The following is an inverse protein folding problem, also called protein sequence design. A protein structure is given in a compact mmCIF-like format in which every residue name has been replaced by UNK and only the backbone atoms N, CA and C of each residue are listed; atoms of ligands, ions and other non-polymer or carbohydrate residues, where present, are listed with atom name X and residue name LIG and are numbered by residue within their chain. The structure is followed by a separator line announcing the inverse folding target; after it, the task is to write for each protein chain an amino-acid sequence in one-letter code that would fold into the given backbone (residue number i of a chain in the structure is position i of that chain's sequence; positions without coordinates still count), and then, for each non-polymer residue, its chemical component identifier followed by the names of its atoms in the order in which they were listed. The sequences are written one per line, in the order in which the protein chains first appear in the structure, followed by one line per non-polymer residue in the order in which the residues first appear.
data_IF_356830904850
#
_entry.id   IF_356830904850
#
_cell.length_a   1.000
_cell.length_b   1.000
_cell.length_c   1.000
_cell.angle_alpha   90.00
_cell.angle_beta   90.00
_cell.angle_gamma   90.00
#
_symmetry.space_group_name_H-M   'P 1'
#
loop_
_entity.id
_entity.type
_entity.pdbx_description
1 polymer ?
#
# COMPACT_ATOMS: atom_id res chain seq x y z
N UNK A 1 28.58 -39.83 0.83
CA UNK A 1 28.08 -38.40 1.53
C UNK A 1 26.87 -37.97 0.49
N UNK A 2 25.67 -38.42 0.45
CA UNK A 2 24.67 -37.62 -0.14
C UNK A 2 24.46 -36.49 -0.14
N UNK A 3 24.17 -35.36 -0.86
CA UNK A 3 24.13 -33.76 -0.39
C UNK A 3 22.94 -34.09 -0.01
N UNK A 4 22.38 -33.61 0.77
CA UNK A 4 20.96 -33.43 0.91
C UNK A 4 20.28 -31.93 0.18
N UNK A 5 19.43 -31.70 -0.70
CA UNK A 5 19.27 -30.32 -1.51
C UNK A 5 18.49 -29.88 -1.09
N UNK A 6 18.54 -28.58 -0.36
CA UNK A 6 17.98 -28.02 0.19
C UNK A 6 16.49 -27.47 -0.48
N UNK A 7 15.43 -27.94 0.03
CA UNK A 7 13.81 -28.12 -0.26
C UNK A 7 13.71 -26.70 -1.05
N UNK A 8 13.39 -26.87 -2.97
CA UNK A 8 13.21 -25.91 -3.16
C UNK A 8 11.76 -25.40 -2.66
N UNK A 9 12.25 -23.60 -2.17
CA UNK A 9 11.36 -22.83 -1.88
C UNK A 9 10.55 -22.47 -2.36
N UNK A 10 9.37 -22.93 -2.59
CA UNK A 10 8.28 -22.59 -3.24
C UNK A 10 7.48 -21.14 -3.76
N UNK A 11 7.95 -20.85 -4.83
CA UNK A 11 7.71 -18.88 -4.32
C UNK A 11 6.35 -18.21 -3.98
N UNK A 12 5.43 -19.25 -4.36
CA UNK A 12 3.69 -19.26 -3.55
C UNK A 12 3.31 -19.02 -2.49
N UNK A 13 4.65 -19.73 -1.49
CA UNK A 13 4.49 -19.55 -0.28
C UNK A 13 5.89 -19.02 0.77
N UNK A 14 7.05 -18.59 -0.31
CA UNK A 14 8.03 -17.97 0.46
C UNK A 14 8.05 -16.71 -0.03
N UNK A 15 8.57 -15.37 0.52
CA UNK A 15 8.88 -13.92 0.04
C UNK A 15 10.23 -14.28 0.72
N UNK A 16 10.81 -13.84 -0.66
CA UNK A 16 12.69 -13.31 -0.56
C UNK A 16 12.47 -11.91 -0.55
N UNK A 17 13.64 -11.38 0.14
CA UNK A 17 14.07 -10.03 0.17
C UNK A 17 14.73 -9.66 -1.65
N UNK A 18 15.16 -10.52 -2.14
CA UNK A 18 16.00 -10.69 -3.13
C UNK A 18 14.47 -10.24 -4.62
N UNK A 19 13.74 -11.60 -4.19
CA UNK A 19 12.40 -11.53 -5.18
C UNK A 19 11.79 -9.50 -5.53
N UNK A 20 11.53 -9.84 -3.87
CA UNK A 20 10.76 -8.09 -3.62
C UNK A 20 11.89 -6.87 -4.66
N UNK A 21 13.23 -7.41 -3.97
CA UNK A 21 13.83 -5.84 -4.82
C UNK A 21 14.07 -6.03 -6.15
N UNK A 22 14.01 -7.54 -6.78
CA UNK A 22 13.82 -7.44 -8.57
C UNK A 22 12.18 -6.52 -8.61
N UNK A 23 11.65 -6.74 -8.14
CA UNK A 23 10.30 -5.78 -8.94
C UNK A 23 10.82 -4.01 -8.82
N UNK A 24 12.14 -3.43 -8.66
CA UNK A 24 11.93 -2.21 -9.13
C UNK A 24 11.93 -1.77 -10.79
N UNK A 25 12.30 -3.22 -11.46
CA UNK A 25 12.18 -2.66 -12.68
C UNK A 25 10.66 -2.80 -12.75
N UNK A 26 9.67 -3.17 -12.28
CA UNK A 26 7.79 -2.88 -12.74
C UNK A 26 7.72 -1.67 -12.22
N UNK A 27 8.32 -1.08 -11.02
CA UNK A 27 8.58 -0.33 -10.76
C UNK A 27 8.11 1.21 -11.75
N UNK A 28 9.45 1.26 -12.12
CA UNK A 28 10.07 2.23 -13.13
C UNK A 28 8.86 2.14 -14.80
N UNK A 29 8.66 1.00 -15.35
CA UNK A 29 7.72 0.97 -16.56
C UNK A 29 6.87 1.72 -16.46
N UNK A 30 5.89 2.54 -15.62
CA UNK A 30 5.38 3.32 -15.49
C UNK A 30 5.58 4.64 -16.05
N UNK A 31 7.01 5.22 -15.71
CA UNK A 31 7.31 6.59 -16.16
C UNK A 31 7.50 6.89 -17.68
N UNK A 32 6.20 7.48 -18.27
CA UNK A 32 6.40 7.74 -19.46
C UNK A 32 5.56 9.54 -18.87
N UNK A 33 6.25 9.82 -19.34
CA UNK A 33 6.33 11.88 -19.20
C UNK A 33 4.90 12.46 -19.73
N UNK A 34 3.76 11.29 -19.58
CA UNK A 34 2.50 11.94 -20.07
C UNK A 34 2.08 12.72 -19.61
N UNK A 35 1.98 13.85 -19.84
CA UNK A 35 1.03 15.23 -19.55
C UNK A 35 -0.07 14.48 -18.53
N UNK A 36 0.30 15.47 -17.04
CA UNK A 36 -0.43 14.79 -15.90
C UNK A 36 -2.44 15.15 -16.64
N UNK A 37 -2.60 14.71 -17.18
CA UNK A 37 -4.31 14.79 -17.63
C UNK A 37 -5.08 13.90 -16.73
N UNK A 38 -5.52 14.83 -15.84
CA UNK A 38 -6.31 14.67 -14.56
C UNK A 38 -7.62 14.15 -15.41
N UNK A 39 -8.13 12.75 -16.17
CA UNK A 39 -9.12 12.63 -16.16
C UNK A 39 -9.99 11.68 -15.01
N UNK A 40 -10.56 12.62 -15.03
CA UNK A 40 -12.21 12.71 -13.75
C UNK A 40 -11.91 11.39 -12.91
N UNK A 41 -11.32 11.44 -11.65
CA UNK A 41 -12.40 10.79 -10.62
C UNK A 41 -13.59 11.78 -10.28
N UNK A 42 -15.02 10.95 -9.88
CA UNK A 42 -15.78 12.26 -9.32
C UNK A 42 -15.75 12.22 -7.67
N UNK A 43 -15.04 13.77 -7.38
CA UNK A 43 -15.06 13.66 -6.19
C UNK A 43 -13.33 14.47 -5.25
N UNK A 44 -12.99 14.61 -6.19
CA UNK A 44 -11.35 15.29 -5.86
C UNK A 44 -11.10 16.86 -5.67
N UNK A 45 -11.01 17.15 -4.72
CA UNK A 45 -10.81 18.71 -4.79
C UNK A 45 -9.88 19.06 -5.00
N UNK A 46 -8.71 19.10 -5.84
CA UNK A 46 -7.22 19.80 -6.45
C UNK A 46 -6.71 21.24 -5.53
N UNK A 47 -6.51 21.23 -3.96
CA UNK A 47 -5.88 22.13 -3.50
C UNK A 47 -4.35 22.28 -3.87
N UNK A 48 -4.32 23.20 -4.61
CA UNK A 48 -2.72 23.85 -4.92
C UNK A 48 -2.63 24.30 -3.60
N UNK A 49 -1.98 23.58 -2.70
CA UNK A 49 -1.23 24.67 -1.50
C UNK A 49 0.29 25.01 -2.00
N UNK A 50 0.38 25.96 -1.88
CA UNK A 50 2.05 26.46 -2.12
C UNK A 50 2.33 26.42 -0.86
N UNK A 51 3.86 25.61 -0.69
CA UNK A 51 5.09 25.57 0.27
C UNK A 51 5.89 26.43 0.33
N UNK A 52 6.76 26.72 1.08
CA UNK A 52 7.65 26.78 1.45
C UNK A 52 9.39 26.23 1.08
N UNK A 53 9.35 25.37 -0.14
CA UNK A 53 10.69 24.82 -0.16
C UNK A 53 11.79 25.85 -0.58
N UNK A 54 12.98 25.03 -0.27
CA UNK A 54 14.55 25.58 -0.45
C UNK A 54 15.07 25.66 -2.18
N UNK A 55 14.63 24.71 -3.14
CA UNK A 55 14.64 25.23 -4.19
C UNK A 55 13.93 25.79 -5.04
N UNK A 56 14.26 27.18 -5.92
CA UNK A 56 13.46 27.53 -7.01
C UNK A 56 13.43 26.64 -8.14
N UNK A 57 12.18 25.87 -8.50
CA UNK A 57 11.67 24.96 -9.55
C UNK A 57 11.43 25.47 -10.66
N UNK A 58 10.43 26.95 -10.41
CA UNK A 58 9.98 27.34 -11.70
C UNK A 58 9.85 29.26 -11.60
N UNK A 59 9.57 29.68 -12.38
CA UNK A 59 9.49 31.39 -12.38
C UNK A 59 7.93 31.64 -13.11
N UNK A 60 7.30 32.47 -12.08
CA UNK A 60 6.05 32.64 -12.37
C UNK A 60 6.07 34.19 -12.41
N UNK A 61 5.23 35.30 -13.30
CA UNK A 61 4.43 36.01 -13.12
C UNK A 61 4.08 36.94 -11.36
N UNK A 62 4.99 37.58 -11.13
CA UNK A 62 4.47 38.38 -9.93
C UNK A 62 2.50 38.56 -10.18
N UNK A 63 1.87 38.65 -8.70
CA UNK A 63 0.47 38.82 -8.69
C UNK A 63 0.73 39.28 -6.83
N UNK A 64 -0.46 40.14 -7.17
CA UNK A 64 -0.94 41.00 -6.07
C UNK A 64 -1.28 40.05 -4.82
N UNK A 65 -1.00 39.69 -3.53
CA UNK A 65 -0.58 39.09 -2.92
C UNK A 65 0.73 38.03 -2.88
N UNK A 66 1.56 37.74 -3.10
CA UNK A 66 3.21 37.38 -3.14
C UNK A 66 3.69 38.08 -2.51
N UNK A 67 4.99 37.46 -1.85
CA UNK A 67 5.50 38.17 -0.70
C UNK A 67 6.99 38.16 -1.72
N UNK A 68 7.65 39.87 -1.88
CA UNK A 68 8.32 40.87 -2.02
C UNK A 68 9.76 39.70 -2.03
N UNK A 69 9.95 39.14 -1.10
CA UNK A 69 11.46 38.53 -0.85
C UNK A 69 11.48 37.10 -1.60
N UNK A 70 10.62 36.52 -2.69
CA UNK A 70 10.20 35.73 -3.09
C UNK A 70 11.02 35.76 -4.81
N UNK A 71 10.87 37.40 -4.99
CA UNK A 71 10.93 37.84 -6.32
C UNK A 71 12.58 37.50 -6.93
N UNK A 72 12.72 36.78 -7.93
CA UNK A 72 13.75 36.28 -8.94
C UNK A 72 13.89 37.24 -9.56
N UNK A 73 15.05 38.21 -8.97
CA UNK A 73 15.45 39.45 -9.87
C UNK A 73 16.49 39.17 -11.13
N UNK A 74 17.13 37.92 -11.59
CA UNK A 74 17.63 37.52 -12.93
C UNK A 74 16.24 37.14 -14.04
N UNK A 75 15.32 36.44 -13.52
CA UNK A 75 13.73 36.57 -14.34
C UNK A 75 13.33 37.80 -14.61
N UNK A 76 13.29 38.80 -13.69
CA UNK A 76 12.49 40.39 -13.54
C UNK A 76 13.05 41.12 -14.37
N UNK A 77 14.87 41.11 -14.75
CA UNK A 77 15.85 42.23 -14.84
C UNK A 77 15.81 41.64 -16.58
N UNK A 78 15.74 40.22 -16.51
CA UNK A 78 15.63 39.98 -18.44
C UNK A 78 14.18 40.23 -19.14
N UNK A 79 12.73 40.49 -18.70
CA UNK A 79 11.82 40.20 -18.89
C UNK A 79 11.41 41.87 -19.08
N UNK A 80 11.40 42.48 -17.77
CA UNK A 80 10.99 44.10 -17.50
C UNK A 80 9.66 43.79 -16.71
N UNK A 81 9.44 42.62 -16.38
CA UNK A 81 8.09 41.85 -15.80
C UNK A 81 8.49 41.36 -14.35
N UNK A 82 7.94 41.92 -13.00
CA UNK A 82 8.10 41.23 -11.48
C UNK A 82 8.01 39.82 -11.86
N UNK A 83 8.80 38.44 -11.76
CA UNK A 83 8.98 37.71 -11.45
C UNK A 83 8.78 37.12 -9.91
N UNK A 84 8.49 35.91 -9.84
CA UNK A 84 8.51 35.25 -8.39
C UNK A 84 9.21 33.77 -8.66
N UNK A 85 9.90 33.62 -7.89
CA UNK A 85 10.32 32.25 -7.33
C UNK A 85 9.15 31.49 -6.94
N UNK A 86 8.69 30.31 -7.29
CA UNK A 86 7.77 29.53 -7.05
C UNK A 86 8.57 28.40 -6.55
N UNK A 87 8.57 27.95 -5.20
CA UNK A 87 9.34 26.88 -4.75
C UNK A 87 7.90 25.45 -4.51
N UNK A 88 8.65 25.18 -5.15
CA UNK A 88 7.32 23.82 -4.80
C UNK A 88 7.83 23.48 -3.42
N UNK A 89 6.99 23.20 -2.93
CA UNK A 89 7.34 22.58 -1.51
C UNK A 89 7.86 21.00 -1.49
N UNK A 90 9.17 20.45 -1.42
CA UNK A 90 9.59 19.55 -1.22
C UNK A 90 9.20 18.91 0.24
N UNK A 91 8.12 18.76 0.06
CA UNK A 91 7.27 17.71 1.23
C UNK A 91 7.90 16.56 1.38
N UNK A 92 9.02 16.20 2.12
CA UNK A 92 9.15 15.35 2.46
C UNK A 92 8.38 14.02 2.54
N UNK A 93 8.07 13.18 0.89
CA UNK A 93 6.93 12.37 1.20
C UNK A 93 7.22 11.11 1.79
N UNK A 94 6.86 11.00 3.09
CA UNK A 94 6.55 9.96 4.52
C UNK A 94 5.39 9.09 4.03
N UNK A 95 5.83 7.96 4.11
CA UNK A 95 4.26 6.91 3.70
C UNK A 95 5.57 5.82 4.31
N UNK A 96 4.23 5.69 5.04
CA UNK A 96 4.53 3.99 5.80
C UNK A 96 3.80 2.93 5.65
N UNK A 97 4.37 1.61 4.82
CA UNK A 97 3.90 0.85 4.32
C UNK A 97 3.44 0.12 5.79
N UNK A 98 1.99 -0.31 5.89
CA UNK A 98 1.72 -1.23 6.88
C UNK A 98 0.89 -2.67 5.83
N UNK A 99 1.89 -4.31 6.36
CA UNK A 99 1.74 -4.87 5.80
C UNK A 99 1.19 -5.95 7.01
N UNK A 100 0.03 -6.75 6.28
CA UNK A 100 -0.73 -7.97 7.01
C UNK A 100 -0.07 -9.23 6.63
N UNK A 101 0.37 -9.77 7.89
CA UNK A 101 0.81 -10.75 7.85
C UNK A 101 0.28 -11.79 9.02
N UNK A 102 -0.91 -11.32 9.17
CA UNK A 102 -1.31 -12.15 10.43
C UNK A 102 -1.92 -13.38 9.98
N UNK A 103 -2.88 -14.77 10.85
CA UNK A 103 -2.82 -15.63 9.97
C UNK A 103 -3.80 -16.09 8.93
N UNK A 104 -5.18 -14.80 9.05
CA UNK A 104 -5.63 -15.22 7.75
C UNK A 104 -4.89 -14.00 6.63
N UNK A 105 -4.09 -13.82 6.25
CA UNK A 105 -3.58 -13.38 5.41
C UNK A 105 -2.33 -14.23 4.96
N UNK A 106 -2.00 -15.80 5.62
CA UNK A 106 -1.50 -16.60 5.25
C UNK A 106 -2.71 -17.85 4.37
N UNK A 107 -3.36 -17.06 3.59
CA UNK A 107 -4.07 -18.14 2.95
C UNK A 107 -4.05 -17.66 1.06
N UNK A 108 -4.23 -18.73 0.75
CA UNK A 108 -3.81 -18.52 -0.78
C UNK A 108 -4.59 -20.29 -1.74
N UNK A 109 -4.97 -19.79 -2.95
CA UNK A 109 -5.43 -21.07 -4.14
C UNK A 109 -5.13 -21.34 -5.33
N UNK A 110 -3.89 -20.40 -5.46
CA UNK A 110 -3.45 -20.70 -6.97
C UNK A 110 -1.98 -19.51 -6.56
N UNK A 111 -1.99 -18.73 -7.01
CA UNK A 111 -0.52 -18.68 -7.32
C UNK A 111 0.25 -18.33 -6.13
N UNK A 112 -0.31 -17.40 -4.76
CA UNK A 112 0.72 -16.76 -3.47
C UNK A 112 -0.51 -17.14 -2.50
N UNK A 113 0.27 -16.46 -1.38
CA UNK A 113 -0.65 -16.54 -0.30
C UNK A 113 -0.96 -15.14 -0.47
N UNK A 114 -2.05 -14.84 0.03
CA UNK A 114 -2.43 -13.16 0.39
C UNK A 114 -1.43 -12.24 0.76
N UNK A 115 -0.24 -12.64 1.83
CA UNK A 115 0.61 -12.21 2.51
C UNK A 115 1.66 -11.63 1.46
N UNK A 116 2.13 -12.80 0.28
CA UNK A 116 3.03 -12.64 -1.17
C UNK A 116 2.70 -11.17 -1.38
N UNK A 117 1.21 -11.44 -1.88
CA UNK A 117 0.45 -10.42 -2.92
C UNK A 117 0.66 -9.38 -2.23
N UNK A 118 0.87 -9.15 -1.08
CA UNK A 118 0.32 -7.97 -0.15
C UNK A 118 1.65 -7.24 -0.04
N UNK A 119 3.02 -7.92 -0.07
CA UNK A 119 4.22 -7.99 0.21
C UNK A 119 4.67 -7.28 -1.28
N UNK A 120 4.55 -8.11 -2.07
CA UNK A 120 4.87 -7.42 -3.74
C UNK A 120 4.21 -5.90 -4.17
N UNK A 121 2.54 -6.13 -4.00
CA UNK A 121 2.27 -4.77 -3.81
C UNK A 121 3.20 -3.74 -3.35
N UNK A 122 3.22 -3.65 -2.40
CA UNK A 122 3.74 -2.95 -1.23
C UNK A 122 5.19 -2.15 -1.65
N UNK A 123 6.07 -3.16 -2.08
CA UNK A 123 7.03 -2.92 -2.42
C UNK A 123 7.31 -2.47 -4.03
N UNK A 124 6.27 -2.89 -4.70
CA UNK A 124 6.23 -1.86 -5.93
C UNK A 124 5.95 -0.43 -5.42
N UNK A 125 5.05 -0.01 -4.65
CA UNK A 125 4.85 1.25 -3.81
C UNK A 125 5.80 1.89 -3.92
N UNK A 126 6.89 1.06 -2.58
CA UNK A 126 7.84 1.88 -2.02
C UNK A 126 9.11 2.30 -2.85
N UNK A 127 9.19 1.44 -3.76
CA UNK A 127 10.11 1.54 -5.20
C UNK A 127 9.85 2.83 -5.99
N UNK A 128 8.50 2.98 -6.07
CA UNK A 128 8.14 4.77 -6.75
C UNK A 128 8.02 5.91 -5.66
N UNK A 129 8.01 5.69 -4.56
CA UNK A 129 8.03 6.66 -3.37
C UNK A 129 9.57 6.93 -3.33
N UNK A 130 10.36 5.85 -3.81
CA UNK A 130 11.87 6.36 -3.17
C UNK A 130 12.09 6.85 -4.07
N UNK A 131 11.66 6.14 -5.63
CA UNK A 131 12.13 6.69 -7.29
C UNK A 131 11.76 8.26 -7.34
N UNK A 132 10.83 8.55 -6.60
CA UNK A 132 10.57 9.87 -6.37
C UNK A 132 10.93 11.33 -5.57
N UNK A 133 12.03 10.12 -5.26
CA UNK A 133 12.75 10.94 -3.83
C UNK A 133 11.63 10.97 -2.38
N UNK A 134 10.90 10.73 -2.45
CA UNK A 134 10.06 10.19 -0.74
C UNK A 134 10.79 9.29 -0.03
N UNK A 135 10.42 9.17 1.10
CA UNK A 135 10.67 8.28 2.34
C UNK A 135 9.68 7.39 2.71
N UNK A 136 9.87 5.92 2.97
CA UNK A 136 9.34 4.97 2.85
C UNK A 136 9.83 4.23 4.20
N UNK A 137 8.76 3.92 5.01
CA UNK A 137 8.73 3.14 6.51
C UNK A 137 7.86 2.04 6.60
N UNK A 138 8.00 0.98 7.15
CA UNK A 138 7.06 -0.19 7.31
C UNK A 138 6.49 -0.51 9.02
N UNK A 139 5.33 -1.14 8.81
CA UNK A 139 4.49 -1.56 9.75
C UNK A 139 3.88 -3.03 9.22
N UNK A 140 4.66 -3.85 10.05
CA UNK A 140 4.34 -5.64 9.88
C UNK A 140 3.36 -5.98 10.74
N UNK A 141 2.46 -6.23 10.65
CA UNK A 141 1.48 -7.02 11.83
C UNK A 141 1.93 -8.87 11.66
N UNK A 142 1.89 -9.37 12.96
CA UNK A 142 2.14 -10.66 12.32
C UNK A 142 1.69 -11.12 13.85
N UNK A 143 1.60 -11.99 14.12
CA UNK A 143 1.39 -12.74 14.98
C UNK A 143 2.12 -12.55 16.38
N UNK A 144 3.19 -11.74 16.23
CA UNK A 144 3.81 -11.94 17.27
C UNK A 144 3.93 -10.04 17.72
N UNK A 145 4.52 -9.77 18.27
CA UNK A 145 5.71 -8.27 18.19
C UNK A 145 5.73 -7.79 16.86
N UNK A 146 4.91 -6.75 16.34
CA UNK A 146 4.78 -5.69 15.36
C UNK A 146 6.40 -5.26 15.20
N UNK A 147 6.91 -5.63 13.48
CA UNK A 147 8.41 -5.08 12.84
C UNK A 147 7.86 -3.86 12.33
N UNK A 148 8.50 -2.88 13.09
CA UNK A 148 8.51 -1.22 12.72
C UNK A 148 10.18 -0.97 12.11
N UNK A 149 10.11 0.28 10.90
CA UNK A 149 10.42 0.76 10.30
C UNK A 149 10.46 2.24 10.04
N UNK A 150 11.55 2.93 10.85
CA UNK A 150 11.18 4.67 10.63
C UNK A 150 11.37 5.14 8.64
N UNK A 151 10.37 6.10 8.34
CA UNK A 151 10.48 6.33 7.00
C UNK A 151 11.87 7.20 6.66
N UNK A 152 12.22 6.46 5.71
CA UNK A 152 13.90 6.60 4.92
C UNK A 152 14.22 6.50 3.55
N UNK A 153 14.57 7.37 3.05
CA UNK A 153 15.08 7.51 1.24
C UNK A 153 16.18 6.43 0.73
N UNK A 154 15.95 6.81 -0.19
CA UNK A 154 16.83 5.70 -1.29
C UNK A 154 16.77 4.27 -1.21
N UNK A 155 17.42 3.56 -2.17
CA UNK A 155 18.13 2.42 -2.24
C UNK A 155 18.14 1.38 -0.53
N UNK A 156 18.68 1.86 0.28
CA UNK A 156 19.03 1.25 1.46
C UNK A 156 17.67 1.45 2.64
N UNK A 157 16.96 1.94 2.58
CA UNK A 157 15.66 1.90 2.70
C UNK A 157 14.99 0.67 2.40
N UNK A 158 14.72 0.62 1.09
CA UNK A 158 14.13 -0.31 0.25
C UNK A 158 14.85 -1.46 0.33
N UNK A 159 16.11 -1.57 0.78
CA UNK A 159 16.74 -2.56 1.45
C UNK A 159 16.09 -3.53 2.80
N UNK A 160 15.99 -2.38 3.63
CA UNK A 160 15.91 -2.70 4.61
C UNK A 160 14.22 -3.06 5.04
N UNK A 161 13.21 -2.11 3.83
CA UNK A 161 11.94 -2.54 3.99
C UNK A 161 11.80 -4.37 3.25
N UNK A 162 12.21 -4.58 2.25
CA UNK A 162 11.84 -5.75 1.15
C UNK A 162 13.12 -7.07 2.71
N UNK A 163 14.06 -6.28 2.69
CA UNK A 163 14.57 -7.74 4.27
C UNK A 163 13.36 -7.95 5.48
N UNK A 164 12.45 -7.10 5.96
CA UNK A 164 12.25 -7.26 7.14
C UNK A 164 10.64 -8.09 6.45
N UNK A 165 10.10 -7.19 5.31
CA UNK A 165 8.98 -7.67 5.07
C UNK A 165 9.37 -9.55 4.31
N UNK A 166 10.46 -10.10 4.17
CA UNK A 166 10.79 -11.48 4.17
C UNK A 166 10.69 -11.66 5.79
N UNK A 167 11.56 -11.32 6.05
CA UNK A 167 11.79 -12.16 7.74
C UNK A 167 10.59 -12.43 8.68
N UNK A 168 9.23 -11.07 8.83
CA UNK A 168 8.37 -11.02 8.85
C UNK A 168 7.80 -12.14 8.38
N UNK A 169 7.28 -12.61 7.20
CA UNK A 169 6.53 -13.46 6.84
C UNK A 169 7.20 -14.69 6.99
N UNK A 170 8.78 -14.75 6.86
CA UNK A 170 9.08 -16.21 7.47
C UNK A 170 8.70 -16.69 8.96
N UNK A 171 9.01 -15.77 9.57
CA UNK A 171 7.96 -15.99 11.28
C UNK A 171 6.62 -16.21 11.25
N UNK A 172 5.91 -15.61 10.02
CA UNK A 172 4.63 -15.64 10.25
C UNK A 172 4.18 -16.71 9.87
N UNK A 173 5.31 -17.94 9.06
CA UNK A 173 4.63 -18.77 8.57
C UNK A 173 5.04 -20.00 9.44
N UNK A 174 6.54 -19.87 10.57
CA UNK A 174 6.88 -20.60 11.29
C UNK A 174 5.86 -20.75 12.07
N UNK A 175 5.15 -19.88 12.64
CA UNK A 175 4.37 -20.11 13.89
C UNK A 175 3.00 -20.40 13.53
N UNK A 176 2.15 -21.86 14.72
CA UNK A 176 1.00 -22.05 14.50
C UNK A 176 0.04 -20.40 14.75
N UNK A 177 -0.96 -20.25 14.23
CA UNK A 177 -1.96 -19.49 13.87
C UNK A 177 -3.31 -20.28 14.99
N UNK A 178 -3.38 -18.84 16.13
CA UNK A 178 -4.32 -19.20 16.97
C UNK A 178 -5.57 -18.17 16.30
N UNK A 179 -5.36 -17.05 16.12
CA UNK A 179 -6.32 -16.14 15.40
C UNK A 179 -5.26 -14.90 15.08
N UNK A 180 -6.52 -13.94 14.79
CA UNK A 180 -5.57 -12.53 14.01
C UNK A 180 -5.66 -11.83 14.96
N UNK A 181 -4.81 -11.21 15.75
CA UNK A 181 -4.72 -9.80 16.71
C UNK A 181 -5.43 -8.74 15.89
N UNK A 182 -5.64 -7.52 16.47
CA UNK A 182 -6.82 -6.77 16.01
C UNK A 182 -5.77 -5.08 15.61
N UNK A 183 -5.65 -5.07 14.23
CA UNK A 183 -4.44 -4.12 13.79
C UNK A 183 -5.34 -2.45 14.61
N UNK A 184 -6.08 -2.29 15.22
CA UNK A 184 -5.78 -1.03 16.25
C UNK A 184 -4.74 -0.68 16.88
N UNK A 185 -3.92 -1.08 17.28
CA UNK A 185 -2.86 -0.98 17.95
C UNK A 185 -1.69 -0.67 16.80
N UNK A 186 -1.60 -1.35 15.51
CA UNK A 186 -0.97 -0.85 14.43
C UNK A 186 -0.94 0.10 13.67
N UNK A 187 -2.32 0.59 13.73
CA UNK A 187 -3.18 2.17 13.11
C UNK A 187 -1.49 2.91 13.95
N UNK A 188 -2.74 2.83 15.38
CA UNK A 188 -1.59 3.60 16.42
C UNK A 188 0.25 4.04 16.06
N UNK A 189 0.65 2.70 16.32
CA UNK A 189 1.73 2.33 15.74
C UNK A 189 2.31 3.49 14.57
N UNK A 190 1.69 2.97 13.64
CA UNK A 190 2.03 3.46 11.92
C UNK A 190 2.01 5.62 12.09
N UNK A 191 0.95 5.59 12.82
CA UNK A 191 0.60 6.86 13.03
C UNK A 191 1.68 7.76 13.47
N UNK A 192 2.75 6.96 14.87
CA UNK A 192 3.50 7.63 15.45
C UNK A 192 5.19 7.48 14.97
N UNK A 193 4.91 7.07 13.33
CA UNK A 193 5.92 7.26 12.28
C UNK A 193 5.45 8.08 11.46
N UNK A 194 4.78 8.40 11.73
CA UNK A 194 4.48 9.77 10.56
C UNK A 194 4.25 11.23 10.79
N UNK A 195 4.54 11.88 9.98
CA UNK A 195 4.25 13.33 10.26
C UNK A 195 2.86 13.64 9.96
N UNK A 196 2.37 14.60 10.58
CA UNK A 196 1.13 15.24 9.87
C UNK A 196 1.29 15.59 8.59
N UNK A 197 0.17 15.15 7.84
CA UNK A 197 0.19 14.62 6.21
C UNK A 197 0.76 14.29 5.34
N UNK A 198 1.41 13.09 6.60
CA UNK A 198 2.11 11.87 6.02
C UNK A 198 1.22 10.42 5.21
N UNK A 199 1.21 9.47 4.80
CA UNK A 199 0.39 8.89 4.19
C UNK A 199 0.64 7.29 4.46
N UNK A 200 -0.68 6.84 5.03
CA UNK A 200 -0.71 5.54 5.21
C UNK A 200 -0.88 4.39 4.48
N UNK A 201 -0.11 3.60 3.68
CA UNK A 201 -0.79 2.84 2.60
C UNK A 201 -0.94 1.06 3.34
N UNK A 202 -2.06 0.74 3.76
CA UNK A 202 -2.62 -0.63 4.41
C UNK A 202 -2.85 -1.56 3.17
N UNK A 203 -1.95 -2.83 3.11
CA UNK A 203 -2.45 -3.95 3.01
C UNK A 203 -2.95 -4.95 3.69
N UNK A 204 -4.41 -5.82 3.46
CA UNK A 204 -4.88 -6.38 4.17
C UNK A 204 -5.83 -7.16 3.13
N UNK A 205 -6.62 -8.15 3.88
CA UNK A 205 -7.71 -9.08 3.63
C UNK A 205 -9.34 -8.21 4.27
N UNK A 206 -8.67 -7.57 5.61
CA UNK A 206 -9.50 -6.62 6.54
C UNK A 206 -10.57 -7.61 7.00
N UNK A 207 -10.32 -9.55 6.92
CA UNK A 207 -11.54 -10.49 7.25
C UNK A 207 -11.63 -10.05 8.99
N UNK A 208 -10.97 -9.91 9.87
CA UNK A 208 -10.92 -9.49 11.03
C UNK A 208 -9.94 -8.00 12.15
N UNK A 209 -10.19 -6.73 11.57
CA UNK A 209 -9.65 -5.62 11.83
C UNK A 209 -9.33 -5.28 13.05
N UNK A 210 -10.59 -5.85 13.59
CA UNK A 210 -10.64 -5.15 15.39
C UNK A 210 -11.45 -4.23 15.38
N UNK A 211 -11.87 -4.13 16.74
CA UNK A 211 -13.55 -3.63 17.34
C UNK A 211 -13.43 -1.98 16.99
N UNK A 212 -11.98 -1.34 17.05
CA UNK A 212 -11.39 0.01 17.17
C UNK A 212 -11.36 0.54 15.52
N UNK A 213 -11.05 -0.55 14.71
CA UNK A 213 -10.29 -0.27 13.55
C UNK A 213 -11.08 0.66 12.78
N UNK A 214 -12.19 0.92 12.32
CA UNK A 214 -13.18 1.81 11.54
C UNK A 214 -13.33 3.27 12.12
N UNK A 215 -12.97 3.47 13.54
CA UNK A 215 -13.44 4.46 14.26
C UNK A 215 -11.70 4.87 14.22
N UNK A 216 -10.81 4.29 14.62
CA UNK A 216 -9.09 4.86 14.57
C UNK A 216 -8.97 5.43 13.09
N UNK A 217 -9.10 4.82 12.33
CA UNK A 217 -9.03 4.90 10.87
C UNK A 217 -9.44 6.05 10.02
N UNK A 218 -10.77 6.60 10.79
CA UNK A 218 -11.59 7.47 10.22
C UNK A 218 -10.80 8.78 10.53
N UNK A 219 -10.40 8.65 11.95
CA UNK A 219 -9.91 9.58 12.71
C UNK A 219 -8.39 9.75 12.64
N UNK A 220 -8.07 8.86 11.72
CA UNK A 220 -6.62 9.19 11.58
C UNK A 220 -6.14 9.72 9.97
N UNK A 221 -7.64 9.50 9.25
CA UNK A 221 -8.07 10.34 8.18
C UNK A 221 -8.34 11.95 7.74
N UNK A 222 -7.99 12.45 8.97
CA UNK A 222 -8.11 13.74 9.55
C UNK A 222 -6.82 14.81 9.23
N UNK A 223 -5.95 13.75 9.44
CA UNK A 223 -3.99 13.83 9.77
C UNK A 223 -3.50 13.22 8.69
N UNK A 224 -3.59 12.48 8.46
CA UNK A 224 -2.93 11.29 7.09
C UNK A 224 -3.37 11.48 5.59
N UNK A 225 -3.03 10.90 4.79
CA UNK A 225 -3.58 10.74 3.57
C UNK A 225 -3.33 8.91 3.60
N UNK A 226 -4.68 8.19 3.59
CA UNK A 226 -4.64 6.80 3.99
C UNK A 226 -5.37 5.96 2.68
N UNK A 227 -4.25 4.85 2.18
CA UNK A 227 -5.02 3.98 1.52
C UNK A 227 -5.05 2.31 1.33
N UNK A 228 -6.05 2.38 1.15
CA UNK A 228 -6.17 0.58 1.34
C UNK A 228 -5.83 -0.09 -0.01
N UNK A 229 -5.35 -0.91 -0.01
CA UNK A 229 -5.37 -2.41 -0.82
C UNK A 229 -5.80 -3.46 -0.07
N UNK A 230 -6.89 -3.81 -0.45
CA UNK A 230 -7.95 -5.04 0.33
C UNK A 230 -7.26 -5.92 -1.00
N UNK A 231 -7.02 -7.23 -0.54
CA UNK A 231 -6.46 -8.13 -1.00
C UNK A 231 -7.18 -9.17 -0.80
N UNK A 232 -7.69 -9.84 -1.90
CA UNK A 232 -8.44 -11.13 -2.41
C UNK A 232 -8.08 -11.93 -3.22
N UNK A 233 -8.10 -12.93 -2.48
CA UNK A 233 -8.19 -14.45 -3.53
C UNK A 233 -9.06 -15.14 -4.39
N UNK A 234 -8.68 -15.68 -5.39
CA UNK A 234 -9.57 -16.43 -6.34
C UNK A 234 -11.25 -16.94 -6.14
N UNK A 235 -10.54 -17.37 -4.57
CA UNK A 235 -12.02 -18.79 -4.47
C UNK A 235 -12.81 -17.82 -3.76
N UNK A 236 -12.64 -16.80 -2.49
CA UNK A 236 -13.31 -15.58 -2.27
C UNK A 236 -14.12 -14.98 -3.42
N UNK A 237 -14.15 -15.00 -4.75
CA UNK A 237 -14.52 -14.78 -6.41
C UNK A 237 -15.24 -15.56 -6.78
N UNK A 238 -14.76 -16.81 -6.73
CA UNK A 238 -15.43 -17.86 -7.32
C UNK A 238 -15.16 -19.13 -6.63
N UNK A 239 -16.07 -19.73 -6.26
CA UNK A 239 -15.70 -21.01 -5.58
C UNK A 239 -16.13 -22.49 -6.49
N UNK A 240 -15.08 -22.63 -6.83
CA UNK A 240 -15.32 -24.45 -7.71
C UNK A 240 -16.56 -25.41 -7.10
N UNK A 241 -17.18 -26.06 -7.70
CA UNK A 241 -18.20 -26.77 -6.99
C UNK A 241 -17.03 -27.83 -6.23
N UNK A 242 -17.43 -27.76 -5.09
CA UNK A 242 -16.62 -28.94 -3.96
C UNK A 242 -16.70 -29.10 -2.96
N UNK A 243 -16.35 -30.00 -1.75
CA UNK A 243 -16.48 -29.80 -0.80
C UNK A 243 -15.09 -29.36 -0.05
N UNK A 244 -15.14 -27.68 0.95
CA UNK A 244 -13.83 -27.21 1.36
C UNK A 244 -14.71 -27.19 2.90
N UNK A 245 -13.47 -27.85 3.78
CA UNK A 245 -13.16 -28.13 4.86
C UNK A 245 -12.63 -26.97 5.31
N UNK A 246 -13.15 -25.93 6.71
CA UNK A 246 -12.56 -24.96 7.15
C UNK A 246 -12.55 -25.02 8.69
N UNK A 247 -11.57 -24.53 9.54
CA UNK A 247 -11.64 -24.31 10.54
C UNK A 247 -11.49 -22.86 11.06
N UNK A 248 -12.22 -22.50 12.26
CA UNK A 248 -12.96 -20.66 12.54
C UNK A 248 -11.88 -20.92 13.61
N UNK A 249 -11.16 -19.22 13.65
CA UNK A 249 -9.97 -19.32 14.88
C UNK A 249 -10.69 -19.60 16.39
N UNK A 250 -12.40 -19.75 16.79
CA UNK A 250 -12.43 -20.34 17.90
C UNK A 250 -11.95 -22.15 18.00
N UNK A 251 -11.97 -22.82 16.69
CA UNK A 251 -11.37 -23.91 16.74
C UNK A 251 -12.41 -24.84 16.23
N UNK A 252 -13.93 -24.57 15.97
CA UNK A 252 -14.69 -25.25 15.06
C UNK A 252 -14.05 -25.08 14.04
N UNK A 253 -14.39 -26.68 13.81
CA UNK A 253 -14.30 -26.67 12.13
C UNK A 253 -15.50 -27.51 11.68
N UNK A 254 -15.62 -27.14 10.10
CA UNK A 254 -16.74 -27.43 9.02
C UNK A 254 -16.66 -28.08 7.57
N UNK A 255 -17.28 -28.54 7.37
CA UNK A 255 -17.48 -28.30 5.70
C UNK A 255 -18.38 -27.21 5.02
N UNK A 256 -18.01 -26.95 3.81
CA UNK A 256 -18.97 -25.85 3.17
C UNK A 256 -18.81 -26.37 1.43
N UNK A 257 -19.98 -26.98 1.03
CA UNK A 257 -20.45 -27.25 0.24
C UNK A 257 -20.76 -26.25 -1.24
N UNK A 258 -19.86 -26.59 -2.22
CA UNK A 258 -20.55 -25.31 -3.29
C UNK A 258 -20.49 -25.99 -4.33
N UNK A 259 -22.10 -25.56 -4.49
CA UNK A 259 -22.80 -26.34 -5.93
C UNK A 259 -22.80 -25.70 -7.35
N UNK A 260 -22.91 -25.98 -8.63
CA UNK A 260 -22.54 -25.71 -9.71
C UNK A 260 -23.28 -24.13 -9.65
N UNK A 261 -24.10 -24.16 -9.52
CA UNK A 261 -24.95 -22.94 -9.75
C UNK A 261 -24.58 -21.74 -8.85
N UNK A 262 -24.09 -21.57 -7.53
CA UNK A 262 -23.45 -20.99 -6.55
C UNK A 262 -22.06 -20.36 -7.26
N UNK A 263 -21.21 -21.28 -8.43
CA UNK A 263 -19.48 -20.97 -8.82
C UNK A 263 -20.02 -19.77 -9.69
N UNK A 264 -21.77 -19.25 -10.56
CA UNK A 264 -21.89 -18.63 -11.12
C UNK A 264 -22.44 -17.14 -11.28
N UNK A 265 -22.72 -17.31 -9.55
CA UNK A 265 -23.11 -15.79 -9.09
C UNK A 265 -21.50 -15.18 -8.43
N UNK A 266 -21.57 -13.69 -8.32
CA UNK A 266 -20.49 -12.89 -7.94
C UNK A 266 -20.33 -13.44 -6.36
N UNK A 267 -19.31 -13.95 -5.42
CA UNK A 267 -19.37 -15.03 -4.50
C UNK A 267 -19.24 -13.43 -3.34
N UNK A 268 -20.20 -13.39 -2.40
CA UNK A 268 -20.80 -12.49 -1.31
C UNK A 268 -19.85 -11.96 -0.50
N UNK A 269 -18.48 -12.47 -0.71
CA UNK A 269 -17.10 -12.10 -0.21
C UNK A 269 -16.70 -11.03 -1.40
N UNK A 270 -17.25 -10.90 -2.50
CA UNK A 270 -16.75 -9.73 -3.27
C UNK A 270 -17.53 -8.79 -3.17
N UNK A 271 -18.92 -8.66 -3.27
CA UNK A 271 -20.16 -7.64 -2.81
C UNK A 271 -19.16 -6.97 -2.01
N UNK A 272 -18.99 -7.69 -0.71
CA UNK A 272 -19.16 -6.96 0.62
C UNK A 272 -17.55 -6.24 0.57
N UNK A 273 -16.70 -6.75 -0.53
CA UNK A 273 -15.28 -6.02 -0.66
C UNK A 273 -15.20 -4.93 -0.90
N UNK A 274 -16.35 -4.88 -1.97
CA UNK A 274 -16.71 -3.74 -3.13
C UNK A 274 -17.56 -2.77 -2.42
N UNK A 275 -18.43 -2.90 -1.91
CA UNK A 275 -19.11 -2.79 -0.86
C UNK A 275 -18.17 -1.64 -0.07
N UNK A 276 -17.28 -2.04 1.14
CA UNK A 276 -16.45 -1.76 2.18
C UNK A 276 -15.46 -1.01 1.62
N UNK A 277 -15.06 -0.94 0.28
CA UNK A 277 -14.23 0.01 -0.42
C UNK A 277 -14.59 1.38 -0.82
N UNK A 278 -15.91 0.81 -1.11
CA UNK A 278 -17.24 2.30 -1.68
C UNK A 278 -17.42 3.02 0.00
N UNK A 279 -18.01 2.54 0.89
CA UNK A 279 -18.23 2.83 2.20
C UNK A 279 -16.79 4.02 2.54
N UNK A 280 -15.36 3.37 2.25
CA UNK A 280 -14.23 4.22 2.77
C UNK A 280 -14.20 4.92 2.14
N UNK A 281 -14.25 5.14 1.01
CA UNK A 281 -14.29 5.70 -0.47
C UNK A 281 -15.43 7.58 -0.19
N UNK A 282 -16.63 6.75 0.94
CA UNK A 282 -17.38 8.15 1.28
C UNK A 282 -16.40 8.98 2.56
N UNK A 283 -15.75 8.56 3.36
CA UNK A 283 -15.00 8.49 4.44
C UNK A 283 -13.99 9.33 3.68
N UNK A 284 -13.09 9.91 2.90
CA UNK A 284 -12.37 9.96 2.06
C UNK A 284 -11.14 9.39 2.06
N UNK A 285 -11.53 7.92 2.65
CA UNK A 285 -10.50 7.02 2.13
C UNK A 285 -10.12 6.15 1.02
N UNK A 286 -9.45 6.37 0.25
CA UNK A 286 -9.38 5.74 -1.30
C UNK A 286 -8.64 4.46 -1.09
N UNK A 287 -9.12 3.19 -1.62
CA UNK A 287 -8.36 2.00 -2.10
C UNK A 287 -8.54 1.17 -3.28
N UNK A 288 -8.30 0.12 -3.23
CA UNK A 288 -8.18 -0.86 -4.67
C UNK A 288 -8.16 -2.15 -4.38
N UNK A 289 -8.83 -3.09 -5.09
CA UNK A 289 -9.06 -4.31 -4.70
C UNK A 289 -7.73 -5.22 -5.77
N UNK A 290 -7.03 -5.90 -4.64
CA UNK A 290 -5.76 -6.43 -5.40
C UNK A 290 -5.97 -7.66 -5.69
N UNK A 291 -5.97 -8.69 -6.35
CA UNK A 291 -6.04 -10.03 -7.02
C UNK A 291 -5.13 -10.95 -7.15
N UNK A 292 -4.93 -11.50 -5.96
CA UNK A 292 -3.67 -12.15 -5.57
C UNK A 292 -3.04 -13.25 -7.03
N UNK A 293 -4.11 -13.31 -7.83
CA UNK A 293 -3.64 -14.17 -9.12
C UNK A 293 -3.36 -13.55 -10.27
N UNK A 294 -3.06 -12.29 -10.06
CA UNK A 294 -3.35 -11.12 -11.09
C UNK A 294 -1.77 -10.91 -11.12
N UNK A 295 -0.68 -11.14 -10.00
CA UNK A 295 1.14 -11.15 -10.23
C UNK A 295 1.27 -9.45 -10.07
N UNK A 296 2.94 -9.15 -9.58
CA UNK A 296 3.15 -8.42 -9.32
C UNK A 296 2.91 -7.55 -10.69
N UNK A 297 3.28 -7.83 -12.38
CA UNK A 297 3.24 -7.52 -13.62
C UNK A 297 1.74 -6.84 -13.53
N UNK A 298 1.01 -6.88 -13.01
CA UNK A 298 -0.64 -6.93 -13.00
C UNK A 298 -0.71 -5.07 -12.26
N UNK A 299 -0.19 -5.26 -11.00
CA UNK A 299 -0.13 -5.20 -9.59
C UNK A 299 0.17 -3.40 -9.89
N UNK A 300 1.44 -3.35 -10.62
CA UNK A 300 2.53 -2.17 -11.14
C UNK A 300 1.56 -0.80 -11.42
N UNK A 301 0.86 -1.15 -12.30
CA UNK A 301 -0.12 0.15 -12.79
C UNK A 301 -1.54 0.43 -11.66
N UNK A 302 -1.62 -0.43 -11.16
CA UNK A 302 -2.54 -0.23 -9.74
C UNK A 302 -1.86 0.29 -8.93
N UNK A 303 -0.43 -0.01 -8.38
CA UNK A 303 0.33 0.95 -7.54
C UNK A 303 0.45 2.18 -7.99
N UNK A 304 0.85 2.50 -9.49
CA UNK A 304 0.77 3.94 -10.39
C UNK A 304 -0.31 4.85 -10.15
N UNK A 305 -1.54 3.95 -10.43
CA UNK A 305 -2.70 4.83 -9.83
C UNK A 305 -2.59 5.48 -8.18
N UNK A 306 -2.59 3.95 -7.59
CA UNK A 306 -2.48 4.74 -6.17
C UNK A 306 -1.56 5.53 -5.49
N UNK A 307 -0.24 6.11 -6.17
CA UNK A 307 0.85 6.41 -6.16
C UNK A 307 0.20 8.33 -6.87
N UNK A 308 -0.16 8.26 -8.02
CA UNK A 308 -0.89 9.50 -8.40
C UNK A 308 -1.50 10.10 -7.24
N UNK A 309 -2.26 9.60 -6.56
CA UNK A 309 -3.18 10.30 -5.35
C UNK A 309 -2.77 10.34 -4.09
N UNK A 310 -1.34 9.68 -3.89
CA UNK A 310 -0.28 10.15 -2.58
C UNK A 310 0.00 11.52 -2.55
#
# INVERSE_FOLDING_TARGET
MTATAAPETNPAFHLSGEALMGLRHLARRGVTPATRTLAGLPGGIVTKRRGRGSEPDDVRLWSEGDDRRHIDRNATARTGILHVRTHHDERDRAVVLLADFRPSMLFGTRRALRSVAAAEALALLGWRVVGDGGRVGLVVAGADEPTALRPAGGERAMTAVTGALASAHARALAQPAAADPPLDALLTLARSLLPSGGHLVLASALDSPGPDFDRLLTLLAESLSIRLILVSDAFERSRPPGFYPFALPDGRRGTVQSARQAAREPAPARLAADERLADYARRGIAGLRLDVEAGPEAYAPLMERLDAVL
#
